data_IF_651431868307
#
_entry.id   IF_651431868307
#
_cell.length_a   1.000
_cell.length_b   1.000
_cell.length_c   1.000
_cell.angle_alpha   90.00
_cell.angle_beta   90.00
_cell.angle_gamma   90.00
#
_symmetry.space_group_name_H-M   'P 1'
#
loop_
_entity.id
_entity.type
_entity.pdbx_description
1 polymer ?
#
# COMPACT_ATOMS: atom_id res chain seq x y z
N UNK A 1 11.85 -19.86 31.89
CA UNK A 1 13.46 -19.79 32.26
C UNK A 1 14.32 -19.47 30.88
N UNK A 2 13.52 -19.37 29.80
CA UNK A 2 14.50 -18.71 28.79
C UNK A 2 14.38 -17.47 28.75
N UNK A 3 13.62 -16.68 29.30
CA UNK A 3 13.44 -15.26 29.06
C UNK A 3 14.73 -14.53 30.70
N UNK A 4 14.45 -15.11 31.21
CA UNK A 4 14.87 -14.75 32.68
C UNK A 4 16.59 -14.67 32.35
N UNK A 5 16.82 -16.01 31.73
CA UNK A 5 18.12 -16.45 31.51
C UNK A 5 18.84 -14.96 30.57
N UNK A 6 18.08 -14.59 29.52
CA UNK A 6 17.97 -13.81 28.29
C UNK A 6 18.68 -12.61 29.24
N UNK A 7 17.29 -11.74 30.17
CA UNK A 7 17.57 -10.66 31.23
C UNK A 7 18.63 -10.49 32.02
N UNK A 8 19.20 -11.83 32.72
CA UNK A 8 20.10 -12.16 33.53
C UNK A 8 21.48 -11.71 33.19
N UNK A 9 21.55 -12.13 31.88
CA UNK A 9 23.18 -12.31 31.39
C UNK A 9 22.94 -10.70 30.48
N UNK A 10 22.00 -10.29 29.77
CA UNK A 10 21.79 -9.21 29.74
C UNK A 10 22.33 -8.19 30.14
N UNK A 11 22.12 -8.07 31.63
CA UNK A 11 21.79 -6.85 32.60
C UNK A 11 23.30 -7.30 33.70
N UNK A 12 23.60 -8.58 33.80
CA UNK A 12 24.71 -8.51 35.01
C UNK A 12 25.71 -9.60 34.31
N UNK A 13 26.83 -8.89 33.77
CA UNK A 13 27.78 -9.04 33.08
C UNK A 13 28.80 -10.15 33.89
N UNK A 14 28.72 -9.78 35.30
CA UNK A 14 29.45 -10.60 36.34
C UNK A 14 28.89 -12.26 36.52
N UNK A 15 28.12 -12.45 36.02
CA UNK A 15 27.44 -14.09 36.24
C UNK A 15 28.28 -14.35 35.33
N UNK A 16 29.66 -15.25 35.36
CA UNK A 16 30.25 -15.77 34.83
C UNK A 16 28.99 -17.27 34.42
N UNK A 17 29.25 -17.90 33.23
CA UNK A 17 28.82 -18.81 32.97
C UNK A 17 29.59 -20.30 33.39
N UNK A 18 30.39 -19.98 34.38
CA UNK A 18 30.84 -21.28 34.97
C UNK A 18 30.02 -22.31 35.61
N UNK A 19 29.55 -23.42 34.80
CA UNK A 19 28.82 -24.80 34.90
C UNK A 19 29.03 -25.23 35.46
N UNK A 20 29.08 -24.46 37.13
CA UNK A 20 29.30 -25.16 38.36
C UNK A 20 27.89 -24.76 38.67
N UNK A 21 27.15 -23.96 38.56
CA UNK A 21 25.76 -23.84 39.24
C UNK A 21 24.96 -25.06 39.31
N UNK A 22 24.82 -25.48 40.22
CA UNK A 22 23.53 -26.36 40.82
C UNK A 22 22.48 -25.82 40.44
N UNK A 23 21.83 -26.86 39.36
CA UNK A 23 20.21 -26.16 39.27
C UNK A 23 19.46 -26.61 40.71
N UNK A 24 19.64 -27.17 41.56
CA UNK A 24 19.09 -27.35 42.76
C UNK A 24 19.60 -26.44 43.86
N UNK A 25 20.69 -25.64 43.88
CA UNK A 25 20.97 -24.41 44.89
C UNK A 25 20.02 -23.08 44.75
N UNK A 26 18.89 -22.91 45.12
CA UNK A 26 18.27 -21.99 45.28
C UNK A 26 18.68 -21.02 46.02
N UNK A 27 20.63 -20.78 46.61
CA UNK A 27 20.74 -19.65 47.63
C UNK A 27 22.07 -19.23 46.15
N UNK A 28 21.86 -20.06 44.79
CA UNK A 28 23.47 -19.67 43.82
C UNK A 28 22.98 -17.61 43.64
N UNK A 29 24.08 -16.95 43.45
CA UNK A 29 23.22 -15.74 42.85
C UNK A 29 22.68 -15.44 41.31
N UNK A 30 23.24 -16.82 40.64
CA UNK A 30 22.94 -16.85 39.23
C UNK A 30 21.07 -17.51 39.55
N UNK A 31 20.76 -18.10 40.40
CA UNK A 31 19.44 -18.81 40.98
C UNK A 31 18.65 -17.89 41.40
N UNK A 32 19.21 -16.51 42.38
CA UNK A 32 18.38 -15.72 42.74
C UNK A 32 17.97 -14.72 41.94
N UNK A 33 18.86 -14.22 40.99
CA UNK A 33 19.06 -13.22 39.34
C UNK A 33 17.78 -13.59 39.38
N UNK A 34 17.32 -15.25 38.67
CA UNK A 34 16.79 -15.88 37.97
C UNK A 34 15.25 -15.60 38.49
N UNK A 35 15.38 -16.28 39.85
CA UNK A 35 13.98 -15.91 40.39
C UNK A 35 13.04 -14.39 40.94
N UNK A 36 14.17 -13.66 40.72
CA UNK A 36 14.09 -12.11 40.82
C UNK A 36 13.30 -11.34 39.64
N UNK A 37 13.95 -11.81 38.36
CA UNK A 37 13.09 -11.75 37.31
C UNK A 37 11.85 -12.05 36.43
N UNK A 38 11.61 -13.93 36.94
CA UNK A 38 10.71 -14.37 36.93
C UNK A 38 9.23 -13.82 38.10
N UNK A 39 9.75 -13.29 38.77
CA UNK A 39 8.91 -12.60 39.76
C UNK A 39 8.40 -11.45 39.64
N UNK A 40 9.12 -10.47 38.72
CA UNK A 40 8.79 -9.63 37.99
C UNK A 40 8.21 -9.67 36.79
N UNK A 41 8.60 -10.64 35.86
CA UNK A 41 7.76 -10.93 34.89
C UNK A 41 6.59 -11.14 35.15
N UNK A 42 6.08 -12.13 36.40
CA UNK A 42 4.87 -12.19 36.27
C UNK A 42 3.95 -11.01 36.99
N UNK A 43 4.72 -10.23 36.65
CA UNK A 43 3.90 -8.90 37.71
C UNK A 43 3.87 -7.48 36.45
N UNK A 44 4.59 -7.73 35.17
CA UNK A 44 4.90 -7.09 34.23
C UNK A 44 3.89 -6.58 32.97
N UNK A 45 3.50 -5.66 32.58
CA UNK A 45 2.82 -5.41 31.74
C UNK A 45 3.40 -5.38 30.24
N UNK A 46 4.64 -5.57 30.35
CA UNK A 46 5.28 -5.83 29.11
C UNK A 46 4.83 -7.02 28.78
N UNK A 47 5.36 -7.92 26.95
CA UNK A 47 5.63 -8.94 27.18
C UNK A 47 7.34 -9.02 26.80
N UNK A 48 7.75 -10.23 26.99
CA UNK A 48 9.29 -10.64 26.88
C UNK A 48 10.08 -9.96 25.76
N UNK A 49 9.35 -9.64 24.90
CA UNK A 49 10.18 -9.04 23.48
C UNK A 49 9.83 -7.69 23.66
N UNK A 50 8.89 -7.01 24.39
CA UNK A 50 8.65 -5.53 24.59
C UNK A 50 9.74 -5.28 25.69
N UNK A 51 9.93 -6.10 26.93
CA UNK A 51 10.79 -6.21 28.29
C UNK A 51 12.18 -5.84 27.70
N UNK A 52 12.50 -6.28 26.45
CA UNK A 52 13.88 -6.51 25.69
C UNK A 52 14.32 -5.66 25.14
N UNK A 53 13.46 -5.03 24.42
CA UNK A 53 12.96 -3.79 23.96
C UNK A 53 13.19 -2.87 24.31
N UNK A 54 12.79 -2.44 25.58
CA UNK A 54 12.98 -1.47 26.83
C UNK A 54 14.38 -1.49 26.92
N UNK A 55 15.21 -2.46 27.58
CA UNK A 55 16.21 -2.61 28.36
C UNK A 55 17.75 -2.40 26.49
N UNK A 56 17.53 -2.47 25.60
CA UNK A 56 18.04 -1.73 24.70
C UNK A 56 17.94 -0.20 24.35
N UNK A 57 16.66 0.48 24.79
CA UNK A 57 16.03 1.70 24.36
C UNK A 57 17.01 2.57 25.66
N UNK A 58 16.90 1.74 26.88
CA UNK A 58 17.21 2.13 27.80
C UNK A 58 18.98 2.33 27.56
N UNK A 59 19.42 1.60 27.35
CA UNK A 59 21.14 1.45 26.86
C UNK A 59 21.23 2.53 25.87
N UNK A 60 20.67 2.73 24.88
CA UNK A 60 20.97 3.52 24.16
C UNK A 60 20.29 5.22 24.31
N UNK A 61 19.36 5.54 25.85
CA UNK A 61 19.53 6.68 26.42
C UNK A 61 18.27 7.25 25.77
N UNK A 62 17.19 6.34 24.83
CA UNK A 62 15.95 6.73 24.59
C UNK A 62 14.60 6.87 25.09
N UNK A 63 14.69 5.81 26.16
CA UNK A 63 13.87 5.88 26.83
C UNK A 63 13.64 7.10 28.08
N UNK A 64 12.50 8.09 28.24
CA UNK A 64 12.21 9.12 28.92
C UNK A 64 11.13 8.77 29.96
N UNK A 65 11.08 9.18 31.25
CA UNK A 65 10.15 9.05 32.24
C UNK A 65 10.18 10.50 32.49
N UNK A 66 8.90 11.37 32.54
CA UNK A 66 8.99 12.68 33.16
C UNK A 66 10.09 13.52 32.73
N UNK A 67 10.71 13.71 31.34
CA UNK A 67 11.72 14.20 30.73
C UNK A 67 13.11 14.03 31.39
N UNK A 68 12.97 12.94 32.62
CA UNK A 68 14.23 12.58 32.84
C UNK A 68 14.41 10.96 32.03
N UNK A 69 16.10 11.02 31.38
CA UNK A 69 16.78 9.81 30.97
C UNK A 69 16.70 8.61 31.89
N UNK A 70 15.48 7.81 31.13
CA UNK A 70 15.80 6.21 32.32
C UNK A 70 17.48 6.10 31.93
N UNK A 71 18.00 5.38 32.90
CA UNK A 71 19.49 5.41 33.12
C UNK A 71 19.29 3.25 32.89
N UNK A 72 20.86 3.00 32.36
CA UNK A 72 20.70 1.87 32.20
C UNK A 72 21.48 0.83 33.47
N UNK A 73 20.69 0.45 33.92
CA UNK A 73 21.44 -0.56 35.22
C UNK A 73 22.01 -1.58 35.08
N UNK A 74 23.47 -1.96 35.34
CA UNK A 74 24.10 -3.57 35.61
C UNK A 74 23.93 -4.28 36.39
N UNK A 75 22.85 -3.92 37.34
CA UNK A 75 22.38 -4.65 38.45
C UNK A 75 20.65 -5.32 38.21
N UNK A 76 20.63 -6.24 38.80
CA UNK A 76 19.28 -6.68 38.78
C UNK A 76 18.61 -6.33 39.65
N UNK A 77 17.32 -5.37 39.74
CA UNK A 77 16.53 -4.57 40.63
C UNK A 77 14.95 -4.53 40.09
N UNK A 78 14.45 -4.64 41.15
CA UNK A 78 12.63 -4.48 40.76
C UNK A 78 12.04 -3.30 40.26
N UNK A 79 13.11 -2.14 41.40
CA UNK A 79 12.86 -0.90 40.91
C UNK A 79 13.65 -0.45 39.85
N UNK A 80 14.36 -0.68 38.97
CA UNK A 80 15.06 -0.49 37.75
C UNK A 80 14.91 -1.36 36.70
N UNK A 81 14.02 -2.06 36.64
CA UNK A 81 12.64 -3.23 36.19
C UNK A 81 11.84 -2.03 35.89
N UNK A 82 10.82 -1.76 37.21
CA UNK A 82 10.06 -0.77 36.37
C UNK A 82 10.40 0.48 35.91
N UNK A 83 11.12 1.15 36.09
CA UNK A 83 11.80 2.30 35.52
C UNK A 83 12.00 1.87 33.66
N UNK A 84 12.37 0.77 33.12
CA UNK A 84 12.42 0.57 32.00
C UNK A 84 10.77 0.25 31.40
N UNK A 85 10.05 -0.54 32.45
CA UNK A 85 8.91 -0.48 31.94
C UNK A 85 7.88 0.74 31.89
N UNK A 86 8.19 2.01 32.44
CA UNK A 86 7.31 2.92 32.74
C UNK A 86 7.78 4.07 31.55
N UNK A 87 9.13 3.84 31.05
CA UNK A 87 9.99 4.66 29.85
C UNK A 87 9.56 4.17 29.24
N UNK A 88 9.29 2.64 28.67
CA UNK A 88 8.76 2.54 27.79
C UNK A 88 7.43 3.05 26.93
N UNK A 89 6.80 2.29 28.36
CA UNK A 89 4.75 2.83 27.90
C UNK A 89 4.88 3.97 27.65
N UNK A 90 5.60 4.91 28.19
CA UNK A 90 5.51 6.34 27.84
C UNK A 90 5.92 6.57 26.19
N UNK A 91 7.34 5.63 26.10
CA UNK A 91 7.74 6.11 24.97
C UNK A 91 6.86 5.48 23.84
N UNK A 92 6.01 4.47 23.97
CA UNK A 92 4.27 3.74 22.92
C UNK A 92 3.66 4.86 22.83
N UNK A 93 3.04 5.45 24.33
CA UNK A 93 2.21 6.47 23.92
C UNK A 93 2.60 8.17 23.07
N UNK A 94 4.26 8.22 23.42
CA UNK A 94 4.18 9.41 22.51
C UNK A 94 4.45 8.48 21.11
N UNK A 95 4.92 7.66 20.58
CA UNK A 95 4.77 7.53 19.31
C UNK A 95 3.32 7.07 18.43
N UNK A 96 2.24 6.70 19.39
CA UNK A 96 1.32 6.26 19.50
C UNK A 96 0.61 7.89 18.53
N UNK A 97 1.04 9.20 19.77
CA UNK A 97 0.36 10.24 18.99
C UNK A 97 0.96 11.00 18.00
N UNK A 98 2.28 10.64 17.77
CA UNK A 98 3.31 11.15 16.77
C UNK A 98 2.36 10.17 15.64
N UNK A 99 2.19 8.85 15.63
CA UNK A 99 1.77 8.10 14.02
C UNK A 99 0.54 9.06 14.16
N UNK A 100 -0.42 9.06 14.81
CA UNK A 100 -1.99 9.73 15.03
C UNK A 100 -2.03 11.54 14.11
N UNK A 101 -0.83 11.85 14.82
CA UNK A 101 -0.95 12.93 14.55
C UNK A 101 -0.09 13.15 12.92
N UNK A 102 0.84 12.18 12.47
CA UNK A 102 1.21 11.85 11.22
C UNK A 102 0.13 11.99 10.27
N UNK A 103 -0.69 11.06 10.63
CA UNK A 103 -2.27 10.42 9.67
C UNK A 103 -2.61 11.21 9.65
N UNK A 104 -2.88 12.45 10.60
CA UNK A 104 -4.17 13.45 10.75
C UNK A 104 -3.74 14.45 9.75
N UNK A 105 -2.04 14.88 9.46
CA UNK A 105 -1.69 16.03 8.83
C UNK A 105 -1.83 15.31 7.01
N UNK A 106 -1.30 13.89 7.17
CA UNK A 106 -1.79 13.14 5.91
C UNK A 106 -3.18 13.33 5.49
N UNK A 107 -3.90 13.21 6.54
CA UNK A 107 -5.42 13.38 5.48
C UNK A 107 -6.08 14.72 5.49
N UNK A 108 -5.57 15.66 6.26
CA UNK A 108 -5.29 17.00 5.83
C UNK A 108 -4.86 17.55 4.23
N UNK A 109 -3.58 17.10 4.02
CA UNK A 109 -3.16 17.43 2.84
C UNK A 109 -3.57 16.97 1.62
N UNK A 110 -4.04 15.49 2.12
CA UNK A 110 -4.69 14.42 0.59
C UNK A 110 -5.87 14.28 1.62
N UNK A 111 -7.20 14.81 1.32
CA UNK A 111 -8.17 14.91 1.42
C UNK A 111 -8.71 13.25 0.98
N UNK A 112 -9.24 12.64 1.79
CA UNK A 112 -10.30 11.33 1.22
C UNK A 112 -10.47 11.28 -0.25
N UNK A 113 -10.29 10.83 -1.68
CA UNK A 113 -11.14 10.96 -2.37
C UNK A 113 -12.53 10.82 -2.31
N UNK A 114 -13.22 12.01 -2.35
CA UNK A 114 -14.95 11.68 -2.25
C UNK A 114 -15.10 10.72 -3.11
N UNK A 115 -15.20 9.32 -2.32
CA UNK A 115 -16.89 8.49 -3.61
C UNK A 115 -17.96 8.90 -3.47
N UNK A 116 -17.80 8.36 -4.92
CA UNK A 116 -18.73 9.11 -6.03
C UNK A 116 -19.84 8.29 -5.11
N UNK A 117 -20.84 8.33 -4.80
CA UNK A 117 -22.34 7.76 -5.06
C UNK A 117 -22.61 7.17 -6.38
N UNK A 118 -23.24 5.77 -6.14
CA UNK A 118 -23.15 5.16 -7.55
C UNK A 118 -24.28 6.20 -8.75
N UNK A 119 -25.28 6.84 -8.44
CA UNK A 119 -26.19 7.99 -9.05
C UNK A 119 -25.01 9.11 -9.37
N UNK A 120 -23.67 9.12 -8.93
CA UNK A 120 -23.41 11.26 -9.53
C UNK A 120 -22.29 9.88 -10.43
N UNK A 121 -21.96 8.60 -10.22
CA UNK A 121 -20.91 7.79 -10.99
C UNK A 121 -21.72 7.60 -12.37
N UNK A 122 -23.06 7.43 -12.63
CA UNK A 122 -23.68 7.04 -13.64
C UNK A 122 -24.17 8.41 -14.52
N UNK A 123 -24.16 9.66 -13.39
CA UNK A 123 -24.33 10.91 -14.02
C UNK A 123 -22.94 11.23 -14.88
N UNK A 124 -21.82 10.99 -14.25
CA UNK A 124 -20.76 11.33 -14.56
C UNK A 124 -20.18 10.62 -15.86
N UNK A 125 -20.69 9.67 -16.23
CA UNK A 125 -20.55 8.37 -17.30
C UNK A 125 -21.40 9.30 -18.37
N UNK A 126 -22.33 9.12 -17.97
CA UNK A 126 -23.43 9.90 -19.37
C UNK A 126 -23.01 11.28 -20.15
N UNK A 127 -22.65 12.25 -19.12
CA UNK A 127 -21.51 13.26 -19.41
C UNK A 127 -20.18 13.14 -20.16
N UNK A 128 -19.74 12.10 -19.52
CA UNK A 128 -18.65 11.66 -20.90
C UNK A 128 -18.99 11.31 -21.75
N UNK A 129 -19.69 10.64 -22.26
CA UNK A 129 -20.57 10.01 -23.51
C UNK A 129 -20.59 10.82 -24.30
N UNK A 130 -21.45 12.16 -23.70
CA UNK A 130 -21.82 13.04 -24.47
C UNK A 130 -20.57 14.25 -24.95
N UNK A 131 -19.75 13.95 -23.89
CA UNK A 131 -18.68 14.65 -24.56
C UNK A 131 -17.90 14.27 -25.57
N UNK A 132 -17.66 12.70 -25.74
CA UNK A 132 -17.24 12.40 -26.62
C UNK A 132 -18.03 12.25 -28.07
N UNK A 133 -19.29 12.38 -27.98
CA UNK A 133 -20.03 12.91 -29.09
C UNK A 133 -19.45 13.66 -30.03
N UNK A 134 -19.20 15.02 -28.94
CA UNK A 134 -18.63 15.80 -29.76
C UNK A 134 -17.00 16.16 -30.17
N UNK A 135 -16.16 15.52 -29.16
CA UNK A 135 -15.13 15.29 -29.35
C UNK A 135 -14.28 14.38 -30.90
N UNK A 136 -15.93 13.32 -31.21
CA UNK A 136 -15.68 12.53 -32.10
C UNK A 136 -16.00 13.14 -33.41
N UNK A 137 -16.75 14.12 -33.31
CA UNK A 137 -17.05 15.31 -34.63
C UNK A 137 -16.06 15.80 -34.79
N UNK A 138 -15.33 16.26 -33.46
CA UNK A 138 -14.22 17.41 -34.12
C UNK A 138 -13.05 16.73 -34.86
N UNK A 139 -12.23 15.73 -34.53
CA UNK A 139 -11.03 14.91 -34.47
C UNK A 139 -10.91 13.63 -34.50
N UNK A 140 -12.31 12.99 -34.51
CA UNK A 140 -12.01 11.57 -34.93
C UNK A 140 -12.02 10.63 -33.68
N UNK A 141 -12.47 10.99 -32.59
CA UNK A 141 -11.33 10.41 -31.46
C UNK A 141 -12.58 10.51 -30.23
N UNK A 142 -11.86 9.00 -29.62
CA UNK A 142 -13.16 9.21 -27.83
C UNK A 142 -11.95 9.02 -27.17
N UNK A 143 -12.71 9.65 -25.59
CA UNK A 143 -11.36 9.69 -24.59
C UNK A 143 -11.59 8.25 -24.20
N UNK A 144 -13.24 7.93 -24.20
CA UNK A 144 -13.40 6.67 -23.49
C UNK A 144 -13.57 5.36 -24.02
N UNK A 145 -12.27 5.55 -24.85
CA UNK A 145 -11.99 4.30 -25.64
C UNK A 145 -12.36 3.03 -24.86
N UNK A 146 -11.64 2.87 -23.55
CA UNK A 146 -11.32 1.63 -23.17
C UNK A 146 -13.13 1.87 -22.86
N UNK A 147 -13.74 2.53 -21.91
CA UNK A 147 -15.30 2.04 -21.71
C UNK A 147 -16.32 1.65 -22.83
N UNK A 148 -15.82 2.18 -24.24
CA UNK A 148 -16.41 2.10 -25.28
C UNK A 148 -16.28 0.53 -25.73
N UNK A 149 -15.14 0.01 -25.85
CA UNK A 149 -14.23 -0.93 -25.99
C UNK A 149 -15.12 -2.62 -25.07
N UNK A 150 -15.29 -2.19 -23.57
CA UNK A 150 -15.43 -2.86 -22.81
C UNK A 150 -16.89 -3.08 -22.79
N UNK A 151 -17.57 -2.26 -23.18
CA UNK A 151 -19.16 -1.95 -23.67
C UNK A 151 -19.69 -2.93 -24.59
N UNK A 152 -18.84 -3.05 -26.05
CA UNK A 152 -18.98 -3.40 -27.34
C UNK A 152 -18.37 -5.33 -26.76
N UNK A 153 -17.32 -5.45 -26.02
CA UNK A 153 -16.62 -6.89 -25.87
C UNK A 153 -18.02 -7.61 -25.25
N UNK A 154 -18.16 -7.24 -23.92
CA UNK A 154 -19.67 -7.75 -23.08
C UNK A 154 -20.96 -8.22 -24.50
N UNK A 155 -21.29 -7.02 -25.27
CA UNK A 155 -22.32 -7.75 -26.10
C UNK A 155 -21.96 -8.55 -27.22
N UNK A 156 -20.90 -8.15 -27.51
CA UNK A 156 -20.53 -9.34 -28.94
C UNK A 156 -18.98 -10.20 -28.55
N UNK A 157 -18.74 -10.29 -27.59
CA UNK A 157 -17.10 -10.65 -27.50
C UNK A 157 -17.22 -11.97 -27.48
N UNK A 158 -18.39 -12.90 -27.13
CA UNK A 158 -18.29 -14.31 -27.44
C UNK A 158 -18.39 -14.80 -28.86
N UNK A 159 -18.68 -13.74 -29.65
CA UNK A 159 -18.14 -14.06 -31.59
C UNK A 159 -17.07 -13.98 -31.95
N UNK A 160 -16.01 -13.02 -31.18
CA UNK A 160 -14.85 -12.88 -31.90
C UNK A 160 -13.60 -13.28 -30.60
N UNK A 161 -12.80 -14.15 -31.06
CA UNK A 161 -11.72 -14.55 -30.23
C UNK A 161 -10.54 -13.94 -30.26
N UNK A 162 -11.44 -12.57 -29.70
CA UNK A 162 -10.52 -11.46 -29.40
C UNK A 162 -9.17 -11.71 -28.04
N UNK A 163 -9.70 -12.36 -27.41
CA UNK A 163 -8.80 -12.69 -26.15
C UNK A 163 -7.53 -12.99 -26.55
N UNK A 164 -7.09 -13.55 -27.99
CA UNK A 164 -5.60 -14.06 -28.10
C UNK A 164 -5.06 -12.83 -28.75
N UNK A 165 -5.86 -11.80 -29.47
CA UNK A 165 -4.77 -10.77 -29.82
C UNK A 165 -5.09 -9.56 -28.77
N UNK A 166 -5.85 -9.71 -27.65
CA UNK A 166 -5.85 -8.96 -26.81
C UNK A 166 -4.77 -8.92 -25.75
N UNK A 167 -4.21 -10.59 -25.29
CA UNK A 167 -3.11 -10.99 -24.75
C UNK A 167 -1.99 -10.85 -25.32
N UNK A 168 -1.94 -11.19 -26.41
CA UNK A 168 -0.42 -10.58 -27.41
C UNK A 168 -0.35 -9.08 -27.12
N UNK A 169 -1.29 -8.52 -27.59
CA UNK A 169 -1.26 -6.79 -27.49
C UNK A 169 -1.06 -6.28 -26.34
N UNK A 170 -1.09 -6.65 -24.98
CA UNK A 170 -1.08 -6.53 -23.76
C UNK A 170 0.48 -6.86 -23.36
N UNK A 171 1.06 -7.43 -24.12
CA UNK A 171 2.90 -7.80 -23.72
C UNK A 171 3.25 -7.32 -24.83
N UNK A 172 3.02 -6.46 -25.86
CA UNK A 172 3.81 -6.27 -26.76
C UNK A 172 3.43 -4.71 -26.96
N UNK A 173 4.89 -4.79 -26.39
CA UNK A 173 5.37 -2.69 -26.11
C UNK A 173 6.21 -2.35 -27.01
N UNK A 174 5.99 -1.94 -28.64
CA UNK A 174 6.99 -1.61 -29.19
C UNK A 174 7.62 -0.53 -28.76
N UNK A 175 8.74 -0.51 -29.09
CA UNK A 175 9.42 0.92 -28.63
C UNK A 175 10.28 1.44 -30.22
N UNK A 176 9.46 2.71 -30.48
CA UNK A 176 9.62 3.65 -31.53
C UNK A 176 10.63 4.96 -31.04
N UNK A 177 11.37 5.08 -31.51
CA UNK A 177 12.50 6.14 -31.44
C UNK A 177 11.91 7.49 -32.11
N UNK A 178 11.56 8.58 -31.42
CA UNK A 178 11.39 9.34 -31.80
C UNK A 178 12.78 10.49 -32.29
N UNK A 179 12.79 11.09 -33.46
CA UNK A 179 14.31 11.67 -33.30
C UNK A 179 15.15 11.19 -34.10
N UNK A 180 15.96 12.09 -34.84
CA UNK A 180 16.97 11.83 -35.67
C UNK A 180 17.86 11.64 -34.62
N UNK A 181 19.34 11.31 -35.23
CA UNK A 181 20.15 10.99 -34.12
C UNK A 181 21.20 12.77 -34.77
N UNK A 182 21.47 13.59 -33.63
CA UNK A 182 22.00 14.48 -33.90
C UNK A 182 23.27 14.48 -34.65
N UNK A 183 23.67 15.05 -35.28
CA UNK A 183 24.70 14.91 -36.39
C UNK A 183 26.38 15.38 -35.62
N UNK A 184 26.51 14.93 -34.05
CA UNK A 184 27.23 15.35 -33.54
C UNK A 184 27.28 14.14 -32.65
N UNK A 185 26.42 13.28 -32.62
CA UNK A 185 25.96 11.76 -31.58
C UNK A 185 26.06 12.18 -30.33
N UNK A 186 25.54 13.00 -29.60
CA UNK A 186 25.09 13.73 -28.24
C UNK A 186 23.85 13.45 -28.10
N UNK A 187 22.81 13.34 -28.67
CA UNK A 187 21.57 13.22 -28.52
C UNK A 187 21.16 12.24 -28.77
N UNK A 188 20.83 10.86 -28.43
CA UNK A 188 20.28 9.57 -28.58
C UNK A 188 18.14 10.20 -28.92
N UNK A 189 17.86 9.50 -29.84
CA UNK A 189 16.54 9.45 -29.82
C UNK A 189 15.86 8.92 -29.04
N UNK A 190 14.64 9.90 -28.70
CA UNK A 190 13.91 9.52 -27.58
C UNK A 190 12.84 8.20 -27.80
N UNK A 191 13.36 7.27 -26.49
CA UNK A 191 12.55 5.87 -26.93
C UNK A 191 11.36 5.83 -26.25
N UNK A 192 10.31 5.68 -27.25
CA UNK A 192 8.82 5.93 -26.66
C UNK A 192 8.01 4.33 -26.81
N UNK A 193 7.69 3.67 -25.67
CA UNK A 193 7.11 2.71 -25.66
C UNK A 193 5.51 3.45 -25.88
N UNK A 194 5.12 2.68 -26.99
CA UNK A 194 3.80 2.46 -27.20
C UNK A 194 2.93 1.92 -27.15
N UNK A 195 1.56 2.16 -26.38
CA UNK A 195 0.93 1.28 -25.93
C UNK A 195 0.28 0.36 -27.22
N UNK A 196 -0.13 -0.98 -27.76
CA UNK A 196 -0.47 -1.01 -28.87
C UNK A 196 -1.53 -1.72 -28.54
N UNK A 197 -1.82 -2.06 -27.37
CA UNK A 197 -3.09 -2.59 -27.09
C UNK A 197 -4.16 -1.03 -26.89
N UNK A 198 -4.09 -0.12 -26.35
CA UNK A 198 -4.57 0.93 -26.63
C UNK A 198 -5.11 1.53 -27.89
N UNK A 199 -3.90 1.58 -28.99
CA UNK A 199 -3.77 2.04 -30.21
C UNK A 199 -4.79 1.08 -31.08
N UNK A 200 -4.85 -0.34 -30.86
CA UNK A 200 -6.28 -1.04 -31.09
C UNK A 200 -8.02 -0.82 -30.55
N UNK A 201 -7.82 -0.92 -29.35
CA UNK A 201 -8.86 -0.39 -28.79
C UNK A 201 -9.46 0.83 -29.76
N UNK A 202 -8.33 1.94 -29.78
CA UNK A 202 -8.91 3.04 -30.21
C UNK A 202 -9.32 2.89 -32.13
N UNK A 203 -8.95 2.03 -32.65
CA UNK A 203 -9.07 1.73 -33.74
C UNK A 203 -10.50 0.73 -34.36
N UNK A 204 -10.77 0.28 -33.12
CA UNK A 204 -11.24 -0.55 -33.08
C UNK A 204 -13.19 0.11 -32.62
N UNK A 205 -12.63 0.77 -32.03
CA UNK A 205 -14.18 2.01 -31.72
C UNK A 205 -14.17 3.09 -32.72
N UNK A 206 -13.63 3.58 -33.11
CA UNK A 206 -13.25 4.45 -34.49
C UNK A 206 -13.98 3.49 -35.85
N UNK A 207 -13.73 2.17 -36.41
CA UNK A 207 -14.27 1.39 -36.97
C UNK A 207 -16.43 1.03 -37.18
N UNK A 208 -16.10 0.51 -35.38
CA UNK A 208 -17.28 0.47 -35.07
C UNK A 208 -18.03 1.55 -35.38
N UNK A 209 -17.75 2.73 -34.86
CA UNK A 209 -18.89 3.99 -34.55
C UNK A 209 -18.66 4.04 -36.27
N UNK A 210 -18.22 4.11 -37.44
CA UNK A 210 -18.15 4.48 -38.90
C UNK A 210 -19.25 3.02 -39.32
N UNK A 211 -18.75 2.23 -38.75
CA UNK A 211 -19.59 0.72 -39.52
C UNK A 211 -21.20 0.98 -38.99
N UNK A 212 -21.12 1.79 -37.87
CA UNK A 212 -22.79 1.62 -37.33
C UNK A 212 -23.38 3.04 -38.09
N UNK A 213 -22.78 3.87 -38.39
CA UNK A 213 -22.88 5.54 -39.18
C UNK A 213 -23.08 6.33 -37.76
N UNK A 214 -22.77 6.11 -36.77
CA UNK A 214 -23.08 6.68 -34.88
C UNK A 214 -22.70 8.13 -35.35
N UNK A 215 -21.56 8.35 -36.18
CA UNK A 215 -20.71 9.56 -36.63
C UNK A 215 -21.62 10.58 -37.43
N UNK A 216 -22.57 10.06 -38.07
CA UNK A 216 -23.81 10.50 -38.99
C UNK A 216 -25.16 11.12 -37.91
N UNK A 217 -25.14 10.04 -36.74
CA UNK A 217 -26.58 9.80 -36.58
C UNK A 217 -26.43 11.12 -35.06
N UNK A 218 -27.83 11.70 -34.84
CA UNK A 218 -28.33 12.64 -33.52
C UNK A 218 -27.15 12.41 -32.25
N UNK A 219 -27.17 13.46 -31.34
CA UNK A 219 -26.06 12.99 -30.02
C UNK A 219 -27.44 12.05 -29.94
N UNK A 220 -28.81 12.32 -29.79
CA UNK A 220 -29.66 11.82 -28.66
C UNK A 220 -29.11 10.41 -29.63
N UNK A 221 -29.45 9.66 -30.74
CA UNK A 221 -28.94 8.36 -31.19
C UNK A 221 -27.95 7.69 -30.62
N UNK A 222 -26.61 8.80 -30.57
CA UNK A 222 -25.38 8.12 -30.01
C UNK A 222 -25.87 8.13 -28.21
N UNK A 223 -26.13 9.30 -27.30
CA UNK A 223 -26.70 8.75 -26.06
C UNK A 223 -27.43 7.50 -25.88
N UNK A 224 -28.24 6.97 -27.00
CA UNK A 224 -29.28 5.80 -26.49
C UNK A 224 -29.07 4.55 -27.14
N UNK A 225 -28.01 4.62 -28.24
CA UNK A 225 -26.59 3.53 -28.49
C UNK A 225 -25.98 3.04 -27.09
N UNK A 226 -25.17 3.88 -26.58
CA UNK A 226 -24.13 3.35 -25.22
C UNK A 226 -25.07 3.64 -24.41
N UNK A 227 -26.08 3.83 -23.67
CA UNK A 227 -27.21 3.95 -22.91
C UNK A 227 -27.50 2.25 -22.55
N UNK A 228 -27.82 2.09 -24.31
CA UNK A 228 -28.43 0.34 -23.92
C UNK A 228 -27.48 -0.52 -23.81
N UNK A 229 -26.32 -0.57 -24.51
CA UNK A 229 -24.77 -1.30 -23.89
C UNK A 229 -24.96 -1.33 -22.76
N UNK A 230 -24.53 -0.11 -21.98
CA UNK A 230 -24.73 -0.75 -20.55
C UNK A 230 -25.73 -0.87 -19.58
N UNK A 231 -26.74 -0.42 -20.04
CA UNK A 231 -27.66 -1.42 -19.09
C UNK A 231 -27.78 -2.54 -19.34
N UNK A 232 -27.80 -2.86 -20.75
CA UNK A 232 -27.73 -4.58 -21.28
C UNK A 232 -26.73 -5.50 -20.43
N UNK A 233 -25.36 -5.08 -20.44
CA UNK A 233 -24.04 -5.49 -19.52
C UNK A 233 -24.57 -5.55 -18.28
N UNK A 234 -25.86 -5.09 -17.36
CA UNK A 234 -25.91 -5.16 -16.18
C UNK A 234 -27.00 -5.72 -15.51
N UNK A 235 -28.42 -6.21 -16.55
CA UNK A 235 -28.35 -7.16 -16.48
C UNK A 235 -28.19 -8.78 -16.99
N UNK A 236 -27.10 -8.65 -17.33
CA UNK A 236 -26.09 -10.04 -17.83
C UNK A 236 -25.16 -10.18 -16.86
N UNK A 237 -25.01 -9.58 -15.31
CA UNK A 237 -24.29 -9.82 -14.53
C UNK A 237 -25.41 -10.63 -12.87
N UNK A 238 -26.87 -10.96 -12.96
CA UNK A 238 -27.73 -11.76 -12.45
C UNK A 238 -27.75 -12.72 -13.10
#
# INVERSE_FOLDING_TARGET
MIFANKVVFEIDAKIEDDGNDDPEDALSPTNIALNRVIDYAKRSDLTEKEFMIAISMAQKGLLQIDGEKVRFFREINQAHFAQYEMGYIDFKIRDQKYQNAKDSIQKFLSPPEKKMTPEEYEALTLENIRKDYHRFKADGKTLATPIFYELIKKDKGDRVKLVFVENFLKNYAPETAEGKLSADGTALPKLIKKDAYLEFQNEMIKNYIIYLKLHESSEEIWMQHWKRLNVKNETRKD
#
